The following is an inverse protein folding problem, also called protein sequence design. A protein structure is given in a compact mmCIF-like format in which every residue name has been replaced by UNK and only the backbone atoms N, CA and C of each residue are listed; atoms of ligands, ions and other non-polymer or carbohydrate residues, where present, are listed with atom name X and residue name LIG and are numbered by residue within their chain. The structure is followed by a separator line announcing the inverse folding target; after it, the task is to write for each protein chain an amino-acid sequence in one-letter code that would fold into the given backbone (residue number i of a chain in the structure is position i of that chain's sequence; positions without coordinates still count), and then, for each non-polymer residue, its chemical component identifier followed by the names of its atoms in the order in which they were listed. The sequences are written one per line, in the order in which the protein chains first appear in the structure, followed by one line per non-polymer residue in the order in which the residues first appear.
data_IF_144051519225
#
_entry.id   IF_144051519225
#
_cell.length_a   1.000
_cell.length_b   1.000
_cell.length_c   1.000
_cell.angle_alpha   90.00
_cell.angle_beta   90.00
_cell.angle_gamma   90.00
#
_symmetry.space_group_name_H-M   'P 1'
#
loop_
_entity.id
_entity.type
_entity.pdbx_description
1 polymer ?
#
# COMPACT_ATOMS: atom_id res chain seq x y z
N UNK A 1 -36.12 7.63 6.27
CA UNK A 1 -34.87 6.99 6.19
C UNK A 1 -33.69 7.23 6.07
N UNK A 2 -32.61 6.97 6.56
CA UNK A 2 -31.37 7.13 6.84
C UNK A 2 -30.37 7.05 6.48
N UNK A 3 -30.00 7.39 5.11
CA UNK A 3 -28.49 7.06 4.18
C UNK A 3 -27.25 6.77 5.27
N UNK A 4 -26.32 5.79 5.26
CA UNK A 4 -25.30 5.67 5.90
C UNK A 4 -24.57 5.17 4.57
N UNK A 5 -23.07 5.85 4.64
CA UNK A 5 -22.49 4.61 4.16
C UNK A 5 -21.11 4.54 4.86
N UNK A 6 -20.55 3.29 4.45
CA UNK A 6 -19.85 2.55 5.17
C UNK A 6 -18.29 2.58 4.52
N UNK A 7 -17.28 3.34 4.97
CA UNK A 7 -16.24 2.98 4.25
C UNK A 7 -14.95 1.95 4.79
N UNK A 8 -14.50 0.54 4.27
CA UNK A 8 -13.62 0.11 5.18
C UNK A 8 -12.99 -1.20 4.33
N UNK A 9 -12.08 -1.68 4.61
CA UNK A 9 -11.22 -2.79 3.71
C UNK A 9 -11.43 -4.10 5.33
N UNK A 10 -12.01 -4.05 6.49
CA UNK A 10 -11.87 -4.53 7.64
C UNK A 10 -12.99 -5.28 7.50
N UNK A 11 -13.27 -6.79 6.95
CA UNK A 11 -13.83 -7.82 6.98
C UNK A 11 -14.55 -7.83 7.93
N UNK A 12 -14.58 -7.84 9.38
CA UNK A 12 -14.90 -7.54 10.48
C UNK A 12 -16.01 -6.99 10.70
N UNK A 13 -15.44 -5.13 10.15
CA UNK A 13 -16.48 -4.05 10.13
C UNK A 13 -17.64 -4.40 9.40
N UNK A 14 -17.68 -5.12 8.52
CA UNK A 14 -18.69 -5.22 7.22
C UNK A 14 -19.56 -6.33 7.57
N UNK A 15 -19.28 -7.28 8.33
CA UNK A 15 -20.01 -8.23 8.75
C UNK A 15 -20.96 -7.28 10.05
N UNK A 16 -20.09 -7.18 10.99
CA UNK A 16 -21.04 -6.01 11.89
C UNK A 16 -22.07 -5.03 11.12
N UNK A 17 -21.47 -4.17 10.36
CA UNK A 17 -22.61 -3.10 10.03
C UNK A 17 -23.68 -4.19 8.98
N UNK A 18 -23.55 -4.87 8.25
CA UNK A 18 -24.83 -5.45 7.93
C UNK A 18 -26.03 -6.01 8.80
N UNK A 19 -25.30 -6.62 9.88
CA UNK A 19 -26.44 -6.74 11.27
C UNK A 19 -27.45 -5.27 11.23
N UNK A 20 -26.59 -3.86 10.79
CA UNK A 20 -27.50 -3.12 10.62
C UNK A 20 -28.29 -2.73 9.82
N UNK A 21 -27.86 -3.34 8.34
CA UNK A 21 -28.76 -3.38 6.96
C UNK A 21 -30.58 -3.84 7.08
N UNK A 22 -30.44 -4.84 8.49
CA UNK A 22 -31.88 -5.16 8.68
C UNK A 22 -33.10 -4.21 9.19
N UNK A 23 -32.48 -3.50 9.71
CA UNK A 23 -33.46 -2.20 10.23
C UNK A 23 -34.04 -1.29 8.79
N UNK A 24 -35.60 -1.48 8.47
CA UNK A 24 -36.06 -1.12 7.56
C UNK A 24 -35.97 1.30 7.80
N UNK A 25 -35.51 1.18 8.39
CA UNK A 25 -35.79 2.90 8.52
C UNK A 25 -34.25 3.49 8.38
N UNK A 26 -33.56 2.55 8.17
CA UNK A 26 -31.70 2.30 7.69
C UNK A 26 -31.80 2.29 6.00
N UNK A 27 -30.63 3.01 5.07
CA UNK A 27 -30.19 2.65 4.07
C UNK A 27 -28.70 2.54 4.52
N UNK A 28 -28.05 1.36 4.76
CA UNK A 28 -27.16 1.33 4.53
C UNK A 28 -25.82 1.06 2.78
N UNK A 29 -25.13 1.67 2.71
CA UNK A 29 -24.30 1.12 1.59
C UNK A 29 -22.87 1.06 2.26
N UNK A 30 -22.29 -0.06 1.81
CA UNK A 30 -20.48 -0.43 1.97
C UNK A 30 -19.41 -0.21 0.68
N UNK A 31 -18.70 0.51 0.76
CA UNK A 31 -17.59 0.86 -0.22
C UNK A 31 -16.36 0.17 0.49
N UNK A 32 -15.27 -0.75 -0.07
CA UNK A 32 -13.70 -1.38 0.09
C UNK A 32 -12.77 -0.47 -0.21
N UNK A 33 -13.70 0.51 -1.01
CA UNK A 33 -12.22 1.81 -1.77
C UNK A 33 -12.35 3.11 -1.41
N UNK A 34 -11.84 4.16 -1.30
CA UNK A 34 -12.04 5.08 -1.88
C UNK A 34 -12.86 5.90 -3.17
N UNK A 35 -12.24 5.01 -3.77
CA UNK A 35 -12.79 5.61 -5.08
C UNK A 35 -13.91 5.10 -5.25
N UNK A 36 -14.68 3.89 -4.81
CA UNK A 36 -15.92 3.47 -5.13
C UNK A 36 -16.76 4.50 -3.77
N UNK A 37 -16.05 4.81 -2.24
CA UNK A 37 -16.69 5.67 -1.13
C UNK A 37 -17.03 7.07 -2.19
N UNK A 38 -15.53 7.72 -2.87
CA UNK A 38 -16.58 9.02 -3.92
C UNK A 38 -17.54 8.69 -4.47
N UNK A 39 -17.71 7.65 -5.79
CA UNK A 39 -19.07 7.47 -6.36
C UNK A 39 -20.23 7.38 -5.17
N UNK A 40 -20.57 6.54 -4.60
CA UNK A 40 -21.53 6.25 -3.61
C UNK A 40 -21.55 8.05 -3.09
N UNK A 41 -20.86 8.54 -2.77
CA UNK A 41 -21.14 9.91 -2.15
C UNK A 41 -21.84 10.84 -3.69
N UNK A 42 -21.53 10.59 -4.96
CA UNK A 42 -21.61 11.03 -5.57
C UNK A 42 -23.09 11.02 -6.05
N UNK A 43 -22.92 9.72 -6.41
CA UNK A 43 -24.02 9.18 -6.47
C UNK A 43 -25.39 9.45 -5.45
N UNK A 44 -25.42 9.34 -4.53
CA UNK A 44 -26.29 9.78 -3.66
C UNK A 44 -25.31 9.83 -2.25
N UNK A 45 -26.23 11.17 -1.32
CA UNK A 45 -25.46 12.32 -0.43
C UNK A 45 -25.90 11.44 0.98
N UNK A 46 -25.21 10.87 1.92
CA UNK A 46 -25.36 10.13 2.96
C UNK A 46 -25.49 11.19 3.60
N UNK A 47 -26.22 10.79 4.72
CA UNK A 47 -26.31 11.76 5.96
C UNK A 47 -25.44 11.40 6.71
N UNK A 48 -24.75 10.72 6.59
CA UNK A 48 -23.57 9.72 7.91
C UNK A 48 -22.83 8.94 6.93
N UNK A 49 -21.18 9.40 7.24
CA UNK A 49 -20.14 8.34 6.85
C UNK A 49 -19.19 7.88 7.60
N UNK A 50 -19.22 6.68 7.86
CA UNK A 50 -18.31 5.79 8.40
C UNK A 50 -16.63 5.76 7.89
N UNK A 51 -16.08 6.02 8.35
CA UNK A 51 -14.74 5.96 7.41
C UNK A 51 -13.41 5.56 8.70
N UNK A 52 -12.91 4.44 7.97
CA UNK A 52 -12.07 3.54 9.15
C UNK A 52 -10.16 4.54 8.65
N UNK A 53 -9.86 4.46 9.66
CA UNK A 53 -8.42 5.10 10.00
C UNK A 53 -7.19 5.57 8.61
N UNK A 54 -7.47 4.01 7.93
CA UNK A 54 -6.48 3.67 6.96
C UNK A 54 -7.45 3.21 6.05
N UNK A 55 -7.61 3.42 4.94
CA UNK A 55 -8.24 2.90 3.37
C UNK A 55 -7.53 2.79 2.04
N UNK A 56 -7.05 1.67 1.91
CA UNK A 56 -6.09 1.74 0.39
C UNK A 56 -4.95 2.21 1.08
N UNK A 57 -4.50 2.37 1.61
CA UNK A 57 -2.99 3.13 1.96
C UNK A 57 -2.81 4.69 2.27
N UNK A 58 -4.10 5.42 2.37
CA UNK A 58 -4.30 6.48 2.58
C UNK A 58 -5.00 6.97 4.02
N UNK A 59 -4.42 7.77 4.71
CA UNK A 59 -5.10 8.07 5.79
C UNK A 59 -6.16 8.97 5.94
N UNK A 60 -6.64 8.67 7.27
CA UNK A 60 -8.22 9.22 7.49
C UNK A 60 -8.70 11.12 6.76
N UNK A 61 -7.38 11.78 7.36
CA UNK A 61 -7.41 13.55 7.46
C UNK A 61 -7.34 13.39 5.24
N UNK A 62 -6.63 12.46 5.08
CA UNK A 62 -6.79 12.73 3.38
C UNK A 62 -8.18 12.37 2.56
N UNK A 63 -8.53 11.48 3.61
CA UNK A 63 -9.66 10.66 2.74
C UNK A 63 -10.99 11.77 3.26
N UNK A 64 -11.11 12.26 4.56
CA UNK A 64 -11.49 13.42 4.59
C UNK A 64 -11.69 14.27 3.78
N UNK A 65 -10.64 15.01 3.53
CA UNK A 65 -10.36 16.09 2.60
C UNK A 65 -11.25 16.27 0.94
N UNK A 66 -10.90 14.46 0.89
CA UNK A 66 -11.38 13.96 -0.98
C UNK A 66 -13.03 14.33 -0.52
N UNK A 67 -13.22 13.85 0.32
CA UNK A 67 -14.82 13.11 0.42
C UNK A 67 -15.65 14.75 0.90
N UNK A 68 -14.87 15.59 1.97
CA UNK A 68 -15.97 16.63 1.66
C UNK A 68 -15.50 17.81 0.30
N UNK A 69 -14.48 17.69 -0.47
CA UNK A 69 -14.30 18.44 -1.83
C UNK A 69 -15.65 17.57 -2.65
N UNK A 70 -16.15 16.18 -2.40
CA UNK A 70 -16.84 16.24 -2.90
C UNK A 70 -18.54 15.59 -3.07
N UNK A 71 -18.60 15.90 -1.58
CA UNK A 71 -19.85 16.23 -0.89
C UNK A 71 -20.71 17.76 -1.23
N UNK A 72 -19.30 19.05 -1.81
CA UNK A 72 -20.37 20.01 -1.82
C UNK A 72 -20.72 20.83 -0.70
N UNK A 73 -21.90 21.13 -0.62
CA UNK A 73 -22.53 22.34 0.20
C UNK A 73 -23.50 21.51 1.31
N UNK A 74 -23.29 19.97 1.62
CA UNK A 74 -24.47 19.42 2.10
C UNK A 74 -23.69 18.78 3.51
N UNK A 75 -24.76 18.86 4.57
CA UNK A 75 -23.78 18.82 5.65
C UNK A 75 -23.81 17.11 6.04
N UNK A 76 -22.86 16.50 5.59
CA UNK A 76 -22.69 15.01 6.08
C UNK A 76 -22.08 14.88 7.39
N UNK A 77 -22.64 13.97 8.52
CA UNK A 77 -21.63 13.90 9.46
C UNK A 77 -20.75 12.76 9.20
N UNK A 78 -19.35 13.16 10.04
CA UNK A 78 -18.28 12.00 9.25
C UNK A 78 -18.02 11.37 10.78
N UNK A 79 -17.81 10.22 10.69
CA UNK A 79 -17.53 9.11 11.67
C UNK A 79 -16.18 8.17 11.85
N UNK A 80 -15.53 8.69 12.25
CA UNK A 80 -13.86 8.21 12.43
C UNK A 80 -14.05 6.50 13.22
N UNK A 81 -14.03 5.30 12.37
CA UNK A 81 -13.82 4.37 13.15
C UNK A 81 -12.15 3.94 13.35
N UNK A 82 -11.71 3.61 14.49
CA UNK A 82 -10.44 3.69 14.97
C UNK A 82 -9.55 3.46 15.80
N UNK A 83 -8.92 2.43 16.28
CA UNK A 83 -8.36 2.14 17.91
C UNK A 83 -7.71 3.24 18.72
N UNK A 84 -7.66 3.33 19.54
CA UNK A 84 -7.40 4.70 20.35
C UNK A 84 -6.15 4.88 20.42
N UNK A 85 -5.10 3.80 19.96
CA UNK A 85 -3.83 3.40 19.88
C UNK A 85 -2.91 4.06 18.87
N UNK A 86 -4.12 4.41 17.68
CA UNK A 86 -3.78 5.02 16.71
C UNK A 86 -4.33 6.00 15.60
N UNK A 87 -4.88 7.13 16.66
CA UNK A 87 -5.57 8.32 16.68
C UNK A 87 -5.14 9.64 16.90
N UNK A 88 -4.43 10.38 16.76
CA UNK A 88 -4.01 11.76 16.86
C UNK A 88 -5.11 12.62 17.54
N UNK A 89 -5.11 13.54 18.73
CA UNK A 89 -5.88 14.49 18.85
C UNK A 89 -6.28 15.45 18.37
N UNK A 90 -5.38 15.58 17.14
CA UNK A 90 -5.76 16.86 15.67
C UNK A 90 -6.64 16.26 15.29
N UNK A 91 -6.77 14.69 15.05
CA UNK A 91 -7.76 14.36 13.70
C UNK A 91 -9.15 13.71 14.03
N UNK A 92 -9.12 13.88 15.86
CA UNK A 92 -10.21 13.54 16.12
C UNK A 92 -11.08 14.89 16.15
N UNK A 93 -10.63 15.88 15.78
CA UNK A 93 -10.94 17.46 15.61
C UNK A 93 -11.88 17.40 14.31
N UNK A 94 -10.63 16.97 13.77
CA UNK A 94 -11.91 17.16 12.18
C UNK A 94 -13.24 16.31 11.96
N UNK A 95 -13.34 15.20 12.80
CA UNK A 95 -14.64 14.34 12.79
C UNK A 95 -15.52 15.14 13.78
N UNK A 96 -16.88 14.57 13.56
CA UNK A 96 -17.67 14.81 14.50
C UNK A 96 -18.01 13.89 15.88
N UNK A 97 -17.52 12.78 15.54
CA UNK A 97 -16.78 11.83 16.60
C UNK A 97 -16.36 10.40 16.30
N UNK A 98 -15.69 9.38 17.05
CA UNK A 98 -14.70 8.91 16.95
C UNK A 98 -15.20 7.39 17.72
N UNK A 99 -15.21 5.93 17.20
CA UNK A 99 -15.77 4.81 17.57
C UNK A 99 -14.42 3.96 17.72
N UNK A 100 -13.93 3.21 18.89
CA UNK A 100 -13.00 2.37 18.94
C UNK A 100 -13.47 0.94 18.96
N UNK A 101 -12.60 1.15 17.55
CA UNK A 101 -12.61 -0.54 16.90
C UNK A 101 -11.99 -1.86 17.17
N UNK A 102 -11.19 -1.46 18.38
CA UNK A 102 -10.62 -2.76 19.42
C UNK A 102 -12.06 -3.08 20.69
N UNK A 103 -12.70 -2.48 20.54
CA UNK A 103 -13.89 -3.00 21.66
C UNK A 103 -14.32 -4.16 21.00
N UNK A 104 -15.74 -4.80 21.77
CA UNK A 104 -16.20 -6.14 21.48
C UNK A 104 -17.67 -5.99 20.69
N UNK A 105 -17.83 -6.90 19.37
CA UNK A 105 -18.79 -6.81 18.72
C UNK A 105 -20.03 -6.19 19.12
N UNK A 106 -20.29 -6.18 20.22
CA UNK A 106 -21.72 -6.04 20.77
C UNK A 106 -21.51 -4.27 21.39
N UNK A 107 -20.37 -3.98 21.72
CA UNK A 107 -20.13 -2.72 22.34
C UNK A 107 -20.03 -1.50 21.42
N UNK A 108 -19.07 -1.93 20.09
CA UNK A 108 -19.01 -1.21 19.21
C UNK A 108 -20.42 -0.87 18.67
N UNK A 109 -21.59 -2.30 18.06
CA UNK A 109 -22.62 -2.35 18.00
C UNK A 109 -23.29 -0.78 18.50
N UNK A 110 -23.30 -1.32 19.45
CA UNK A 110 -24.44 0.09 20.42
C UNK A 110 -23.89 1.71 20.22
N UNK A 111 -22.68 1.48 20.34
CA UNK A 111 -22.01 3.01 20.32
C UNK A 111 -22.32 3.53 18.60
N UNK A 112 -22.27 2.56 17.68
CA UNK A 112 -22.65 2.62 16.09
C UNK A 112 -24.39 3.47 16.11
N UNK A 113 -24.69 2.65 17.47
CA UNK A 113 -26.88 2.84 17.18
C UNK A 113 -26.67 4.23 18.03
N UNK A 114 -25.68 4.08 18.88
CA UNK A 114 -26.00 5.69 19.65
C UNK A 114 -25.34 6.77 18.65
N UNK A 115 -24.62 6.55 17.97
CA UNK A 115 -24.12 7.54 16.65
C UNK A 115 -25.44 7.85 15.70
N UNK A 116 -26.09 7.06 15.54
CA UNK A 116 -27.07 7.05 14.54
C UNK A 116 -28.26 7.97 15.40
N UNK A 117 -28.63 7.61 16.56
CA UNK A 117 -29.50 7.92 17.38
C UNK A 117 -29.35 9.47 17.62
N UNK A 118 -28.41 10.18 17.48
CA UNK A 118 -27.73 11.87 17.58
C UNK A 118 -28.10 12.25 16.63
N UNK A 119 -28.24 11.38 15.07
CA UNK A 119 -29.12 12.27 13.86
C UNK A 119 -30.56 12.78 14.08
N UNK A 120 -31.04 11.81 14.39
CA UNK A 120 -32.28 11.91 14.42
C UNK A 120 -32.90 12.65 15.19
N UNK A 121 -32.51 12.88 17.07
CA UNK A 121 -33.13 13.79 17.81
C UNK A 121 -33.10 15.24 17.09
N UNK A 122 -31.78 15.26 16.73
CA UNK A 122 -30.86 17.14 15.86
C UNK A 122 -32.13 17.23 14.99
N UNK A 123 -32.82 16.60 14.29
CA UNK A 123 -34.03 16.49 13.21
C UNK A 123 -35.22 17.12 13.70
N UNK A 124 -35.37 16.26 15.10
CA UNK A 124 -36.63 16.66 15.45
C UNK A 124 -37.25 18.21 16.49
N UNK A 125 -35.71 18.41 16.45
CA UNK A 125 -35.39 19.69 17.74
C UNK A 125 -35.82 20.95 16.46
N UNK A 126 -35.59 21.00 15.05
CA UNK A 126 -35.40 22.15 14.42
C UNK A 126 -37.20 22.13 13.50
N UNK A 127 -38.04 20.71 13.59
CA UNK A 127 -39.08 20.81 13.22
C UNK A 127 -40.09 21.01 14.03
N UNK A 128 -39.90 21.17 15.41
CA UNK A 128 -40.61 21.30 16.37
C UNK A 128 -40.55 22.82 16.87
N UNK A 129 -39.42 23.66 16.94
CA UNK A 129 -38.99 25.14 16.80
C UNK A 129 -39.98 26.08 16.10
N UNK A 130 -40.99 25.79 15.40
CA UNK A 130 -41.73 26.72 14.47
C UNK A 130 -43.06 26.34 14.95
N UNK A 131 -43.30 25.90 15.80
CA UNK A 131 -44.90 25.68 16.73
C UNK A 131 -44.71 26.75 17.99
N UNK A 132 -44.67 27.83 17.98
CA UNK A 132 -44.57 28.92 19.19
C UNK A 132 -46.07 28.21 20.02
N UNK A 133 -45.49 28.00 21.43
CA UNK A 133 -46.86 27.78 22.00
C UNK A 133 -46.38 29.78 23.11
N UNK A 134 -47.22 31.01 22.53
CA UNK A 134 -47.76 31.72 23.47
C UNK A 134 -47.74 31.47 24.79
N UNK A 135 -47.47 32.25 25.86
CA UNK A 135 -47.92 32.84 27.24
C UNK A 135 -48.01 31.70 27.69
N UNK A 136 -47.16 31.58 28.97
CA UNK A 136 -47.96 32.03 30.00
C UNK A 136 -46.51 31.83 31.51
N UNK A 137 -46.03 32.71 31.93
CA UNK A 137 -45.84 33.15 33.51
C UNK A 137 -45.44 32.09 34.59
N UNK A 138 -44.56 31.74 35.94
CA UNK A 138 -44.17 30.96 36.67
C UNK A 138 -44.56 30.86 38.00
N UNK A 139 -44.40 30.03 38.51
CA UNK A 139 -44.13 29.44 40.43
C UNK A 139 -43.38 28.87 40.08
N UNK A 140 -42.15 28.56 40.56
CA UNK A 140 -41.76 28.30 42.20
C UNK A 140 -42.51 27.21 42.74
N UNK A 141 -41.62 25.94 43.45
CA UNK A 141 -41.46 26.06 44.69
C UNK A 141 -40.27 24.58 44.82
N UNK A 142 -39.43 24.79 45.66
CA UNK A 142 -38.15 23.87 45.86
C UNK A 142 -39.10 22.60 46.85
N UNK A 143 -38.14 21.10 47.05
CA UNK A 143 -37.82 20.27 48.03
C UNK A 143 -36.86 19.18 47.18
N UNK A 144 -35.59 19.38 48.38
CA UNK A 144 -34.73 18.42 48.26
C UNK A 144 -34.97 16.80 48.69
N UNK A 145 -34.12 15.93 48.13
CA UNK A 145 -34.76 14.34 48.35
C UNK A 145 -33.45 14.12 48.58
N UNK A 146 -33.17 13.56 50.22
CA UNK A 146 -32.16 12.92 50.24
C UNK A 146 -31.52 11.36 50.07
N UNK A 147 -30.28 10.98 49.92
CA UNK A 147 -29.89 9.78 49.11
C UNK A 147 -30.17 8.53 49.98
N UNK A 148 -30.91 7.50 49.08
CA UNK A 148 -31.26 6.08 50.12
C UNK A 148 -30.04 5.27 49.63
N UNK A 149 -29.33 4.88 50.28
CA UNK A 149 -28.55 3.56 50.57
C UNK A 149 -29.79 2.54 51.18
N UNK A 150 -29.77 1.43 50.82
CA UNK A 150 -28.57 0.49 51.71
C UNK A 150 -28.51 -0.38 50.72
N UNK A 151 -27.40 -1.46 51.39
CA UNK A 151 -27.16 -2.71 51.35
C UNK A 151 -26.60 -4.01 50.60
N UNK A 152 -25.27 -4.05 50.99
CA UNK A 152 -24.18 -5.34 51.52
C UNK A 152 -25.16 -6.21 51.06
N UNK A 153 -24.24 -7.14 49.87
CA UNK A 153 -24.53 -8.72 49.53
C UNK A 153 -23.26 -9.30 49.45
N UNK A 154 -22.83 -10.45 50.64
CA UNK A 154 -21.42 -11.00 50.29
C UNK A 154 -21.47 -11.81 49.43
N UNK A 155 -20.00 -12.47 48.65
CA UNK A 155 -19.61 -13.10 47.78
C UNK A 155 -20.12 -14.50 47.88
N UNK A 156 -20.22 -15.38 46.75
CA UNK A 156 -20.19 -16.85 46.45
C UNK A 156 -19.48 -17.18 45.52
N UNK A 157 -18.43 -17.93 46.37
CA UNK A 157 -17.99 -18.82 45.56
C UNK A 157 -18.16 -19.42 44.51
N UNK A 158 -17.75 -19.59 43.56
CA UNK A 158 -17.93 -20.28 42.51
C UNK A 158 -16.63 -20.89 41.99
N UNK A 159 -17.01 -23.01 41.99
CA UNK A 159 -16.32 -23.76 42.17
C UNK A 159 -14.95 -23.95 40.98
N UNK A 160 -13.98 -24.40 41.17
CA UNK A 160 -12.48 -24.19 40.95
C UNK A 160 -12.61 -26.06 39.94
N UNK A 161 -13.01 -25.70 39.25
CA UNK A 161 -13.28 -27.02 37.32
C UNK A 161 -11.84 -27.02 37.50
N UNK A 162 -10.84 -27.86 38.12
CA UNK A 162 -9.67 -28.90 37.14
C UNK A 162 -9.79 -29.46 36.32
N UNK A 163 -9.29 -29.14 35.49
CA UNK A 163 -9.07 -29.86 34.24
C UNK A 163 -8.09 -30.36 34.14
N UNK A 164 -7.79 -32.16 34.32
CA UNK A 164 -7.15 -32.96 34.21
C UNK A 164 -7.00 -32.97 32.91
N UNK A 165 -6.17 -32.34 32.30
CA UNK A 165 -4.98 -33.14 30.74
C UNK A 165 -3.95 -34.29 31.14
N UNK A 166 -4.62 -35.10 31.14
CA UNK A 166 -4.33 -36.74 30.58
C UNK A 166 -3.05 -36.73 29.55
N UNK A 167 -2.06 -36.94 29.28
CA UNK A 167 -1.19 -36.80 28.06
C UNK A 167 -1.59 -38.40 27.25
N UNK A 168 -2.26 -38.46 25.97
CA UNK A 168 -2.12 -39.88 25.66
C UNK A 168 -1.08 -40.10 24.82
N UNK A 169 -0.20 -41.13 24.96
CA UNK A 169 1.03 -41.58 24.32
C UNK A 169 0.48 -42.31 22.27
N UNK A 170 1.15 -41.35 22.01
CA UNK A 170 1.72 -41.66 20.39
C UNK A 170 2.50 -42.35 19.99
N UNK A 171 2.16 -43.91 20.04
CA UNK A 171 3.25 -45.08 19.12
C UNK A 171 3.10 -44.78 18.25
N UNK A 172 4.81 -44.70 17.58
CA UNK A 172 4.47 -44.78 15.70
C UNK A 172 4.68 -46.27 15.85
N UNK A 173 3.80 -46.71 14.73
CA UNK A 173 3.99 -48.11 14.06
C UNK A 173 3.95 -47.90 12.65
N UNK A 174 4.65 -47.86 11.83
CA UNK A 174 4.34 -48.55 10.52
C UNK A 174 5.42 -48.31 9.68
N UNK A 175 6.58 -49.02 10.07
CA UNK A 175 7.84 -48.99 8.48
C UNK A 175 7.47 -50.28 7.89
N UNK A 176 7.67 -50.48 6.90
CA UNK A 176 8.15 -51.64 6.18
C UNK A 176 6.44 -52.57 5.50
N UNK A 177 6.94 -52.11 4.06
CA UNK A 177 6.55 -53.50 3.09
C UNK A 177 7.07 -52.95 1.58
N UNK A 178 7.93 -54.02 1.73
CA UNK A 178 8.50 -54.72 0.89
C UNK A 178 7.76 -55.19 -0.57
N UNK A 179 8.18 -55.53 -1.52
CA UNK A 179 7.84 -56.54 -2.64
C UNK A 179 6.53 -56.49 -3.31
N UNK A 180 6.84 -56.37 -4.93
CA UNK A 180 6.03 -56.88 -5.96
C UNK A 180 7.07 -56.46 -7.14
N UNK A 181 7.97 -57.42 -7.89
CA UNK A 181 7.46 -58.16 -8.89
C UNK A 181 7.30 -57.03 -10.33
N UNK A 182 8.60 -57.54 -10.86
CA UNK A 182 8.98 -57.03 -12.43
C UNK A 182 7.54 -57.46 -13.14
N UNK A 183 7.19 -56.50 -13.70
CA UNK A 183 6.16 -56.30 -15.68
C UNK A 183 6.58 -55.09 -15.82
N UNK A 184 7.63 -55.34 -16.69
CA UNK A 184 7.35 -54.48 -18.38
C UNK A 184 6.20 -54.33 -18.86
N UNK A 185 5.82 -52.65 -18.77
CA UNK A 185 4.95 -52.69 -20.43
C UNK A 185 5.63 -51.72 -21.13
N UNK A 186 5.81 -51.63 -22.46
CA UNK A 186 5.46 -50.97 -23.12
C UNK A 186 5.65 -49.66 -23.35
N UNK A 187 6.59 -48.44 -23.57
CA UNK A 187 6.62 -47.88 -23.99
C UNK A 187 5.39 -47.06 -25.04
N UNK A 188 3.88 -46.00 -24.24
CA UNK A 188 3.52 -45.33 -25.70
C UNK A 188 4.47 -43.85 -26.15
N UNK A 189 4.07 -43.68 -27.46
CA UNK A 189 4.72 -42.75 -28.20
C UNK A 189 4.82 -41.75 -27.49
N UNK A 190 5.59 -40.03 -27.56
CA UNK A 190 4.98 -38.71 -27.01
C UNK A 190 4.54 -38.07 -27.40
N UNK A 191 2.97 -37.98 -26.82
CA UNK A 191 2.09 -36.95 -27.49
C UNK A 191 2.42 -35.22 -26.38
N UNK A 192 2.74 -34.48 -27.89
CA UNK A 192 2.73 -32.93 -27.68
C UNK A 192 1.83 -32.54 -26.47
N UNK A 193 1.14 -33.10 -26.06
CA UNK A 193 0.72 -31.89 -24.81
C UNK A 193 1.05 -30.27 -24.68
N UNK A 194 0.50 -29.82 -25.34
CA UNK A 194 0.69 -28.22 -25.11
C UNK A 194 -0.19 -28.01 -24.36
N UNK A 195 0.36 -27.62 -22.97
CA UNK A 195 0.03 -26.96 -21.81
C UNK A 195 -0.72 -25.73 -21.92
N UNK A 196 -2.06 -25.43 -22.61
CA UNK A 196 -2.55 -23.86 -22.44
C UNK A 196 -2.72 -23.66 -21.00
N UNK A 197 -1.84 -22.99 -20.56
CA UNK A 197 -1.78 -22.53 -19.31
C UNK A 197 -3.08 -21.20 -19.38
N UNK A 198 -4.14 -21.64 -18.45
CA UNK A 198 -4.96 -20.75 -18.28
C UNK A 198 -4.92 -19.49 -17.92
N UNK A 199 -5.20 -18.24 -18.78
CA UNK A 199 -4.41 -17.17 -18.44
C UNK A 199 -5.42 -16.72 -16.86
N UNK A 200 -4.31 -16.54 -16.03
CA UNK A 200 -4.51 -16.00 -14.77
C UNK A 200 -4.59 -14.36 -14.41
N UNK A 201 -6.03 -14.09 -14.32
CA UNK A 201 -6.15 -12.35 -13.88
C UNK A 201 -5.11 -11.73 -13.53
N UNK A 202 -4.05 -11.32 -14.92
CA UNK A 202 -3.57 -9.71 -13.66
C UNK A 202 -3.88 -8.87 -13.44
N UNK A 203 -3.76 -9.23 -11.90
CA UNK A 203 -3.86 -8.24 -10.67
C UNK A 203 -2.76 -6.43 -10.98
N UNK A 204 -3.50 -5.90 -11.31
CA UNK A 204 -2.68 -4.29 -11.44
C UNK A 204 -1.95 -3.91 -10.15
N UNK A 205 -0.73 -4.76 -9.62
CA UNK A 205 -0.39 -4.66 -8.01
C UNK A 205 0.75 -3.17 -8.39
N UNK A 206 1.15 -3.12 -10.13
CA UNK A 206 1.91 -1.89 -10.49
C UNK A 206 1.77 -0.53 -10.34
N UNK A 207 0.81 -0.32 -10.15
CA UNK A 207 0.22 0.91 -9.95
C UNK A 207 0.22 1.70 -8.49
N UNK A 208 0.03 1.21 -7.48
CA UNK A 208 -0.18 1.68 -6.17
C UNK A 208 1.53 1.60 -5.33
N UNK A 209 2.08 0.23 -5.64
CA UNK A 209 3.54 0.18 -5.18
C UNK A 209 4.41 1.30 -5.50
N UNK A 210 4.83 1.15 -6.73
CA UNK A 210 5.39 2.50 -7.48
C UNK A 210 4.95 4.24 -6.95
N UNK A 211 4.12 4.51 -6.55
CA UNK A 211 3.31 5.62 -6.15
C UNK A 211 4.39 6.04 -5.07
N UNK A 212 3.63 4.56 -3.85
CA UNK A 212 4.38 4.75 -2.40
C UNK A 212 5.52 5.24 -2.46
N UNK A 213 6.71 4.45 -3.39
CA UNK A 213 8.22 4.48 -2.97
C UNK A 213 8.74 5.22 -3.74
N UNK A 214 7.57 6.56 -5.20
CA UNK A 214 8.65 7.76 -5.68
C UNK A 214 8.37 8.94 -4.43
N UNK A 215 7.09 8.66 -3.61
CA UNK A 215 7.16 9.92 -2.57
C UNK A 215 7.97 9.20 -1.06
N UNK A 216 8.61 8.32 -1.18
CA UNK A 216 9.73 7.64 0.13
C UNK A 216 11.09 8.01 -0.23
N UNK A 217 11.72 8.15 -2.20
CA UNK A 217 12.92 8.72 -2.47
C UNK A 217 12.50 10.18 -2.25
N UNK A 218 11.52 11.06 -2.56
CA UNK A 218 11.45 11.98 -2.51
C UNK A 218 12.10 12.55 -1.18
N UNK A 219 11.21 12.16 -0.15
CA UNK A 219 11.13 12.77 1.15
C UNK A 219 13.06 12.70 1.91
N UNK A 220 13.55 11.70 1.37
CA UNK A 220 15.26 11.88 1.75
C UNK A 220 15.58 13.13 1.41
N UNK A 221 15.59 14.15 1.03
CA UNK A 221 16.14 15.49 0.58
C UNK A 221 16.55 16.23 2.29
N UNK A 222 17.90 16.66 1.95
CA UNK A 222 18.10 17.15 3.47
C UNK A 222 17.42 17.96 3.33
N UNK A 223 16.86 18.42 4.39
CA UNK A 223 16.33 20.02 5.09
C UNK A 223 17.45 21.40 4.87
N UNK A 224 17.01 21.61 4.03
CA UNK A 224 18.20 22.86 3.71
C UNK A 224 17.78 24.35 4.65
N UNK A 225 18.52 24.44 5.79
CA UNK A 225 18.45 25.46 6.55
C UNK A 225 17.61 26.51 6.26
N UNK A 226 16.86 27.25 7.37
CA UNK A 226 15.62 28.51 7.08
C UNK A 226 16.66 29.85 6.65
N UNK A 227 16.03 30.25 5.49
CA UNK A 227 16.51 32.09 5.14
C UNK A 227 16.14 32.29 5.67
N UNK A 228 16.44 33.89 6.43
CA UNK A 228 15.76 34.69 6.97
C UNK A 228 15.03 35.44 6.27
N UNK A 229 14.05 36.09 7.06
CA UNK A 229 12.98 36.75 6.81
C UNK A 229 12.90 38.22 6.14
N UNK A 230 12.14 39.05 5.37
CA UNK A 230 12.23 40.36 6.33
C UNK A 230 10.78 40.58 5.92
N UNK A 231 10.04 41.69 7.25
CA UNK A 231 9.78 43.19 7.72
C UNK A 231 8.16 42.93 7.06
N UNK A 232 7.00 43.06 7.57
CA UNK A 232 6.17 43.93 7.89
C UNK A 232 5.63 44.73 6.65
N UNK A 233 4.19 44.33 6.30
CA UNK A 233 3.29 45.78 6.39
C UNK A 233 1.17 45.69 6.23
N UNK A 234 0.65 46.72 6.04
CA UNK A 234 -0.26 45.89 6.95
C UNK A 234 -1.84 46.03 6.46
N UNK A 235 -2.74 45.60 6.73
CA UNK A 235 -4.21 45.82 7.32
C UNK A 235 -5.05 46.57 5.94
N UNK A 236 -6.33 46.28 6.39
CA UNK A 236 -7.84 46.75 5.72
C UNK A 236 -8.45 46.50 4.54
N UNK A 237 -9.51 45.54 4.60
CA UNK A 237 -10.81 46.13 4.44
C UNK A 237 -12.04 45.27 4.83
N UNK A 238 -13.06 45.79 5.84
CA UNK A 238 -14.67 45.51 5.80
C UNK A 238 -15.27 45.75 4.76
N UNK A 239 -16.12 44.60 4.60
CA UNK A 239 -16.80 45.05 3.20
C UNK A 239 -18.16 44.10 3.98
N UNK A 240 -18.72 44.61 5.06
CA UNK A 240 -20.25 44.19 5.26
C UNK A 240 -21.18 44.49 4.44
N UNK A 241 -21.86 44.00 4.05
CA UNK A 241 -22.96 44.40 3.25
C UNK A 241 -24.42 43.65 3.00
N UNK A 242 -24.80 43.79 4.00
CA UNK A 242 -26.91 43.18 4.26
C UNK A 242 -27.81 43.57 3.31
N UNK A 243 -28.63 42.51 3.12
CA UNK A 243 -30.15 43.13 2.69
C UNK A 243 -30.77 43.15 0.78
N UNK A 244 -31.21 42.11 0.37
CA UNK A 244 -32.87 42.45 0.79
C UNK A 244 -33.52 41.73 -0.30
N UNK A 245 -34.30 40.73 -0.28
CA UNK A 245 -35.40 40.07 -0.62
C UNK A 245 -35.83 40.20 -2.11
N UNK A 246 -36.58 39.46 -2.68
CA UNK A 246 -37.23 39.44 -4.17
C UNK A 246 -37.89 37.65 -4.06
N UNK A 247 -39.01 37.58 -4.04
CA UNK A 247 -39.51 36.09 -4.08
C UNK A 247 -40.21 36.40 -5.38
N UNK A 248 -39.66 35.68 -5.85
CA UNK A 248 -41.15 35.58 -7.80
C UNK A 248 -40.74 33.80 -8.18
N UNK A 249 -42.05 33.24 -8.11
CA UNK A 249 -41.48 31.86 -8.32
C UNK A 249 -41.72 32.04 -10.19
N UNK A 250 -40.91 31.22 -10.69
CA UNK A 250 -40.84 31.33 -12.02
C UNK A 250 -40.28 29.56 -12.45
N UNK A 251 -41.22 28.80 -13.07
CA UNK A 251 -41.43 27.51 -13.22
C UNK A 251 -39.71 27.10 -13.82
N UNK A 252 -38.92 25.88 -12.93
CA UNK A 252 -38.05 25.26 -13.49
C UNK A 252 -37.65 25.49 -14.70
N UNK A 253 -36.96 26.00 -15.62
CA UNK A 253 -36.55 25.78 -17.04
C UNK A 253 -35.48 25.36 -16.50
N UNK A 254 -35.39 23.98 -17.85
CA UNK A 254 -34.48 22.98 -18.11
C UNK A 254 -33.03 23.43 -18.15
N UNK A 255 -31.96 22.91 -17.11
CA UNK A 255 -30.52 23.33 -16.76
C UNK A 255 -29.63 22.79 -18.64
N UNK A 256 -30.11 21.94 -19.25
CA UNK A 256 -29.63 21.09 -20.24
C UNK A 256 -29.28 22.10 -21.54
N UNK A 257 -30.23 23.29 -21.71
CA UNK A 257 -30.05 24.32 -22.98
C UNK A 257 -28.71 24.81 -22.73
N UNK A 258 -27.89 25.55 -21.56
CA UNK A 258 -26.80 26.02 -21.07
C UNK A 258 -25.43 25.14 -21.32
N UNK A 259 -25.62 24.05 -21.26
CA UNK A 259 -24.47 22.81 -21.52
C UNK A 259 -24.25 22.49 -22.98
N UNK A 260 -25.14 22.46 -23.46
CA UNK A 260 -24.99 22.14 -25.01
C UNK A 260 -23.97 23.33 -25.54
N UNK A 261 -24.31 24.24 -25.42
CA UNK A 261 -23.62 25.43 -26.31
C UNK A 261 -22.07 25.81 -26.08
N UNK A 262 -21.64 24.99 -25.24
CA UNK A 262 -20.12 24.81 -24.71
C UNK A 262 -19.78 24.01 -25.65
N UNK A 263 -20.36 23.03 -26.34
CA UNK A 263 -19.67 21.40 -26.72
C UNK A 263 -19.69 22.17 -28.14
N UNK A 264 -20.30 22.95 -29.21
CA UNK A 264 -20.52 23.08 -30.43
C UNK A 264 -18.82 23.32 -30.73
N UNK A 265 -18.10 24.50 -30.75
CA UNK A 265 -16.70 24.90 -30.41
C UNK A 265 -15.98 24.36 -30.73
N UNK A 266 -15.80 22.54 -29.53
CA UNK A 266 -14.94 22.08 -29.32
C UNK A 266 -14.75 21.32 -29.98
N UNK A 267 -16.07 20.77 -30.61
CA UNK A 267 -16.36 19.72 -31.55
C UNK A 267 -15.97 20.49 -32.83
N UNK A 268 -15.80 21.55 -33.32
CA UNK A 268 -15.07 21.95 -34.72
C UNK A 268 -13.63 22.32 -34.48
N UNK A 269 -13.46 22.44 -33.56
CA UNK A 269 -11.46 22.65 -33.25
C UNK A 269 -11.16 21.33 -33.23
N UNK A 270 -11.81 20.04 -32.85
CA UNK A 270 -11.21 18.84 -33.12
C UNK A 270 -11.43 18.42 -34.34
N UNK A 271 -12.76 18.63 -35.40
CA UNK A 271 -12.36 18.29 -36.19
C UNK A 271 -11.67 18.59 -37.71
N UNK A 272 -11.60 20.58 -37.50
CA UNK A 272 -10.49 20.74 -37.86
C UNK A 272 -9.25 20.40 -37.84
N UNK A 273 -8.89 20.18 -36.50
CA UNK A 273 -7.32 19.59 -36.37
C UNK A 273 -7.21 18.32 -37.05
N UNK A 274 -8.31 17.20 -37.08
CA UNK A 274 -8.03 15.70 -37.35
C UNK A 274 -8.47 16.01 -39.09
N UNK A 275 -8.95 17.19 -40.01
CA UNK A 275 -8.80 17.54 -41.45
C UNK A 275 -7.31 18.03 -41.69
N UNK A 276 -6.68 19.07 -40.62
CA UNK A 276 -5.00 19.04 -40.92
C UNK A 276 -4.17 17.90 -40.66
N UNK A 277 -4.51 17.19 -39.84
CA UNK A 277 -3.75 16.07 -40.10
C UNK A 277 -3.44 15.01 -41.24
N UNK A 278 -4.44 15.30 -41.20
CA UNK A 278 -5.21 14.23 -42.78
C UNK A 278 -4.75 14.18 -43.87
N UNK A 279 -4.15 15.82 -43.67
CA UNK A 279 -3.70 16.77 -45.36
C UNK A 279 -2.11 16.49 -45.27
N UNK A 280 -1.28 16.15 -44.29
CA UNK A 280 0.35 16.23 -44.13
C UNK A 280 0.48 14.57 -44.72
N UNK A 281 -0.37 13.80 -44.89
CA UNK A 281 0.40 12.02 -45.11
C UNK A 281 0.18 11.60 -46.30
N UNK A 282 0.95 12.03 -47.46
CA UNK A 282 0.70 11.50 -48.89
C UNK A 282 2.02 10.82 -49.03
N UNK A 283 2.19 9.48 -48.60
CA UNK A 283 3.88 8.92 -48.40
C UNK A 283 4.62 8.92 -50.21
N UNK A 284 5.17 9.41 -50.04
CA UNK A 284 6.21 9.44 -51.85
C UNK A 284 6.83 8.29 -51.60
N UNK A 285 6.04 7.32 -52.58
CA UNK A 285 6.73 6.44 -52.87
C UNK A 285 8.06 6.46 -52.96
N UNK A 286 8.81 5.62 -52.57
CA UNK A 286 10.28 5.27 -53.37
C UNK A 286 10.31 3.69 -53.59
N UNK A 287 10.74 3.58 -55.51
CA UNK A 287 11.18 2.46 -56.62
C UNK A 287 12.18 2.11 -55.41
N UNK A 288 12.43 0.87 -54.88
CA UNK A 288 13.93 -0.05 -55.00
C UNK A 288 14.06 -0.92 -55.58
N UNK A 289 14.62 -1.21 -56.92
CA UNK A 289 14.81 -2.79 -57.19
C UNK A 289 15.49 -3.86 -56.56
N UNK A 290 15.36 -5.27 -57.50
CA UNK A 290 15.63 -6.20 -56.13
C UNK A 290 17.12 -6.48 -56.68
N UNK A 291 18.18 -7.01 -55.68
CA UNK A 291 19.27 -7.65 -56.15
C UNK A 291 19.64 -8.92 -55.59
N UNK A 292 19.54 -10.19 -56.10
CA UNK A 292 20.03 -11.43 -55.90
C UNK A 292 21.09 -11.78 -55.11
N UNK A 293 20.60 -13.12 -54.82
CA UNK A 293 21.57 -13.59 -53.27
C UNK A 293 22.96 -14.70 -53.97
N UNK A 294 23.62 -15.09 -53.13
CA UNK A 294 24.39 -15.78 -53.33
C UNK A 294 24.85 -16.07 -51.82
N UNK A 295 24.99 -17.40 -51.70
CA UNK A 295 25.17 -18.72 -51.49
C UNK A 295 26.94 -18.81 -50.72
N UNK A 296 27.24 -20.23 -50.29
CA UNK A 296 27.62 -20.07 -48.75
C UNK A 296 29.28 -20.33 -48.76
N UNK A 297 29.84 -20.83 -47.57
CA UNK A 297 30.49 -21.01 -47.37
C UNK A 297 31.74 -20.85 -45.93
N UNK A 298 32.01 -21.55 -44.65
CA UNK A 298 32.93 -22.70 -45.11
C UNK A 298 33.01 -23.38 -43.44
N UNK A 299 33.13 -25.48 -43.50
CA UNK A 299 33.42 -25.49 -42.01
C UNK A 299 34.65 -25.15 -41.82
N UNK A 300 34.95 -25.43 -40.57
CA UNK A 300 36.49 -25.93 -39.56
C UNK A 300 36.19 -26.29 -38.07
N UNK A 301 35.80 -27.09 -37.89
CA UNK A 301 36.91 -27.93 -36.66
C UNK A 301 37.44 -27.64 -35.76
N UNK A 302 37.06 -28.57 -34.73
CA UNK A 302 37.42 -28.56 -33.50
C UNK A 302 39.10 -28.84 -33.41
N UNK A 303 39.70 -28.82 -32.45
CA UNK A 303 40.00 -29.83 -31.47
C UNK A 303 40.24 -29.24 -29.83
N UNK A 304 39.77 -30.27 -28.73
CA UNK A 304 39.93 -30.27 -27.89
C UNK A 304 41.52 -30.37 -27.05
N UNK A 305 41.73 -29.96 -25.92
CA UNK A 305 42.46 -31.21 -25.22
C UNK A 305 42.35 -30.98 -23.76
N UNK A 306 42.87 -32.16 -23.21
CA UNK A 306 42.42 -32.62 -21.60
C UNK A 306 43.98 -32.07 -21.60
N UNK A 307 44.00 -32.06 -20.23
CA UNK A 307 45.47 -32.20 -19.42
C UNK A 307 44.99 -31.91 -17.67
N UNK A 308 45.47 -33.32 -17.42
CA UNK A 308 45.89 -33.49 -16.07
C UNK A 308 45.56 -33.01 -14.63
N UNK A 309 45.36 -33.86 -13.52
CA UNK A 309 45.45 -33.79 -11.84
C UNK A 309 47.20 -34.11 -12.04
N UNK A 310 46.90 -33.98 -10.84
CA UNK A 310 47.86 -34.53 -10.17
C UNK A 310 47.82 -35.15 -8.70
N UNK A 311 47.68 -36.67 -8.07
CA UNK A 311 47.60 -36.85 -6.77
C UNK A 311 49.02 -36.65 -6.44
N UNK A 312 50.07 -35.85 -5.14
CA UNK A 312 50.68 -36.73 -4.37
C UNK A 312 51.35 -35.99 -3.38
N UNK A 313 51.67 -36.12 -2.24
CA UNK A 313 52.27 -35.77 -0.79
C UNK A 313 51.21 -35.26 0.23
N UNK A 314 51.33 -35.21 1.68
CA UNK A 314 51.59 -36.06 2.18
C UNK A 314 53.02 -35.43 2.65
N UNK A 315 53.02 -35.19 4.53
CA UNK A 315 54.27 -34.27 5.30
C UNK A 315 54.64 -33.43 5.26
N UNK A 316 53.83 -32.73 6.71
CA UNK A 316 54.63 -31.36 7.15
C UNK A 316 53.69 -31.40 8.25
N UNK A 317 53.66 -32.48 9.36
CA UNK A 317 53.61 -31.69 10.87
C UNK A 317 54.84 -31.63 11.41
N UNK A 318 54.25 -30.66 12.55
CA UNK A 318 55.96 -29.73 13.21
C UNK A 318 56.01 -28.59 12.67
N UNK A 319 55.55 -27.54 12.85
CA UNK A 319 55.89 -26.28 13.41
C UNK A 319 54.81 -25.58 14.22
N UNK A 320 54.55 -26.07 15.08
CA UNK A 320 53.16 -25.39 16.36
C UNK A 320 54.53 -25.38 17.22
N UNK A 321 54.31 -23.93 18.09
CA UNK A 321 54.87 -23.86 19.39
C UNK A 321 55.92 -22.86 19.79
N UNK A 322 55.85 -21.60 18.73
CA UNK A 322 56.16 -20.45 19.67
C UNK A 322 55.55 -19.16 18.72
N UNK A 323 54.52 -18.99 19.12
CA UNK A 323 53.41 -17.38 19.48
C UNK A 323 52.05 -17.51 20.23
N UNK A 324 52.80 -17.81 21.47
CA UNK A 324 51.13 -17.41 22.30
C UNK A 324 52.02 -16.87 23.43
N UNK A 325 52.21 -15.53 23.56
CA UNK A 325 52.01 -14.62 24.50
C UNK A 325 52.35 -13.15 24.24
N UNK A 326 51.40 -12.87 23.09
CA UNK A 326 51.55 -11.04 22.32
C UNK A 326 49.61 -10.86 22.38
N UNK A 327 48.49 -11.61 22.80
CA UNK A 327 46.97 -11.25 22.83
C UNK A 327 46.65 -10.54 23.52
N UNK A 328 46.96 -10.10 24.55
CA UNK A 328 46.57 -9.57 25.77
C UNK A 328 46.27 -7.84 26.20
N UNK A 329 46.55 -7.50 24.63
CA UNK A 329 46.54 -6.05 24.57
C UNK A 329 46.18 -5.46 23.25
N UNK A 330 45.17 -5.90 22.92
CA UNK A 330 44.52 -5.31 22.21
C UNK A 330 42.92 -5.25 22.64
N UNK A 331 42.56 -4.75 24.08
CA UNK A 331 41.53 -4.53 24.42
C UNK A 331 40.80 -3.32 24.11
N UNK A 332 39.78 -2.92 23.11
CA UNK A 332 38.94 -2.08 23.34
C UNK A 332 38.65 -0.88 22.14
N UNK A 333 39.25 -1.65 20.76
CA UNK A 333 38.85 -0.44 19.31
C UNK A 333 37.62 -1.40 18.56
N UNK A 334 36.42 -1.24 18.98
CA UNK A 334 35.75 -1.79 17.90
C UNK A 334 35.94 -1.53 16.74
N UNK A 335 35.99 -2.44 15.72
CA UNK A 335 36.45 -2.75 14.63
C UNK A 335 35.86 -1.23 13.61
N UNK A 336 36.37 -0.32 12.70
CA UNK A 336 35.89 0.51 12.02
C UNK A 336 34.50 0.38 11.31
N UNK A 337 33.64 1.05 11.31
CA UNK A 337 32.21 0.30 10.42
C UNK A 337 32.52 0.45 8.89
N UNK A 338 32.29 -0.43 8.63
CA UNK A 338 32.61 -0.77 7.06
C UNK A 338 31.61 -0.18 5.97
N UNK A 339 32.06 1.06 5.44
CA UNK A 339 31.69 1.91 4.29
C UNK A 339 31.69 1.09 2.66
N UNK A 340 30.29 0.96 2.26
CA UNK A 340 30.20 0.45 0.98
C UNK A 340 30.51 1.84 0.29
N UNK A 341 31.58 1.13 -1.16
CA UNK A 341 31.65 2.01 -2.01
C UNK A 341 30.67 2.78 -2.82
N UNK A 342 30.14 3.72 -3.31
CA UNK A 342 29.37 4.39 -4.05
C UNK A 342 30.17 3.50 -5.96
N UNK A 343 28.54 3.17 -6.40
CA UNK A 343 29.02 2.89 -7.47
C UNK A 343 28.36 3.48 -8.73
N UNK A 344 29.77 3.22 -9.70
CA UNK A 344 29.30 4.76 -10.99
C UNK A 344 28.53 3.56 -12.14
N UNK A 345 29.62 2.17 -12.09
CA UNK A 345 28.88 1.80 -12.94
C UNK A 345 27.93 0.11 -12.41
N UNK A 346 27.17 -0.11 -13.53
CA UNK A 346 25.56 -1.10 -13.18
C UNK A 346 26.43 -2.28 -12.60
N UNK A 347 25.80 -2.90 -11.52
CA UNK A 347 26.36 -4.37 -11.14
C UNK A 347 25.65 -5.36 -12.26
N UNK A 348 26.88 -6.12 -12.51
CA UNK A 348 26.38 -7.27 -12.68
C UNK A 348 25.41 -8.48 -12.97
N UNK A 349 24.71 -8.43 -11.98
CA UNK A 349 23.09 -9.17 -11.92
C UNK A 349 21.96 -8.57 -12.24
N UNK A 350 22.37 -7.23 -13.00
CA UNK A 350 21.30 -6.31 -13.49
C UNK A 350 21.87 -6.46 -14.98
N UNK A 351 20.53 -7.24 -15.57
CA UNK A 351 20.78 -7.68 -17.58
C UNK A 351 20.84 -5.56 -18.22
N UNK A 352 22.07 -6.00 -18.56
CA UNK A 352 22.08 -4.65 -19.60
C UNK A 352 21.67 -4.61 -21.01
N UNK A 353 20.99 -5.74 -20.82
CA UNK A 353 19.54 -5.59 -22.19
C UNK A 353 18.18 -5.55 -21.30
N UNK A 354 17.59 -5.66 -22.27
CA UNK A 354 16.48 -4.96 -21.59
C UNK A 354 16.41 -3.75 -21.22
N UNK A 355 17.07 -2.49 -21.48
CA UNK A 355 16.79 -1.19 -20.96
C UNK A 355 15.59 -0.65 -21.89
N UNK A 356 14.81 -0.10 -20.86
CA UNK A 356 13.40 0.13 -21.48
C UNK A 356 13.95 1.82 -21.63
N UNK A 357 14.06 2.63 -22.50
CA UNK A 357 14.22 4.10 -22.94
C UNK A 357 13.22 4.26 -22.50
N UNK A 358 11.76 4.39 -23.32
CA UNK A 358 10.50 4.82 -22.89
C UNK A 358 10.36 5.19 -20.75
N UNK A 359 10.43 4.33 -20.12
CA UNK A 359 10.27 4.44 -18.85
C UNK A 359 11.63 5.48 -18.29
N UNK A 360 12.79 5.99 -19.38
CA UNK A 360 13.91 6.85 -18.61
C UNK A 360 13.58 7.88 -19.05
N UNK A 361 12.85 8.26 -20.15
CA UNK A 361 12.67 9.76 -20.94
C UNK A 361 11.47 10.12 -19.66
N UNK A 362 10.26 9.12 -19.44
CA UNK A 362 9.33 9.47 -18.22
C UNK A 362 9.58 9.40 -16.86
N UNK A 363 10.78 9.15 -16.50
CA UNK A 363 11.16 9.18 -15.00
C UNK A 363 12.75 9.94 -15.29
N UNK A 364 12.69 11.17 -15.05
CA UNK A 364 13.86 11.55 -15.28
C UNK A 364 15.15 11.15 -13.88
N UNK A 365 16.38 10.22 -14.23
CA UNK A 365 17.02 9.72 -13.02
C UNK A 365 17.08 8.30 -13.19
N UNK A 366 15.83 8.08 -13.53
CA UNK A 366 15.59 6.41 -13.22
C UNK A 366 15.66 5.67 -14.19
N UNK A 367 16.38 4.54 -14.43
CA UNK A 367 16.99 3.75 -15.48
C UNK A 367 16.02 2.40 -15.24
N UNK A 368 15.24 1.77 -16.11
CA UNK A 368 14.47 0.69 -16.34
C UNK A 368 14.69 -0.87 -16.66
N UNK A 369 15.57 -1.43 -16.37
CA UNK A 369 15.90 -2.95 -17.30
C UNK A 369 14.77 -4.14 -16.72
N UNK A 370 14.69 -5.05 -17.99
CA UNK A 370 13.79 -5.63 -17.64
C UNK A 370 14.08 -7.33 -18.10
N UNK A 371 13.78 -7.86 -17.07
CA UNK A 371 14.30 -9.07 -17.39
C UNK A 371 13.65 -10.17 -17.79
N UNK A 372 13.53 -11.72 -17.76
CA UNK A 372 12.27 -12.82 -18.20
C UNK A 372 11.55 -12.40 -16.79
N UNK A 373 11.47 -12.60 -15.70
CA UNK A 373 10.78 -12.49 -14.44
C UNK A 373 11.27 -11.41 -13.35
N UNK A 374 12.04 -10.71 -13.87
CA UNK A 374 12.57 -9.93 -12.45
C UNK A 374 12.11 -8.32 -13.49
N UNK A 375 12.10 -7.33 -12.46
CA UNK A 375 12.26 -5.79 -13.02
C UNK A 375 13.61 -5.18 -11.85
N UNK A 376 13.95 -4.36 -12.70
CA UNK A 376 15.39 -3.73 -12.25
C UNK A 376 14.97 -2.33 -12.29
N UNK A 377 15.07 -1.58 -11.18
CA UNK A 377 15.06 0.07 -11.01
C UNK A 377 16.29 0.81 -10.86
N UNK A 378 16.87 1.14 -11.73
CA UNK A 378 18.46 1.93 -11.09
C UNK A 378 18.28 3.27 -11.15
N UNK A 379 18.06 4.09 -10.21
CA UNK A 379 17.85 5.48 -9.85
C UNK A 379 19.78 6.11 -10.09
N UNK A 380 19.95 6.97 -10.57
CA UNK A 380 21.13 7.52 -10.98
C UNK A 380 21.09 9.25 -10.69
N UNK A 381 21.80 9.60 -10.14
CA UNK A 381 22.14 11.13 -10.26
C UNK A 381 23.78 11.60 -10.73
N UNK A 382 23.92 12.38 -11.64
CA UNK A 382 24.57 11.93 -12.43
C UNK A 382 25.43 10.99 -12.41
N UNK A 383 26.58 10.73 -12.12
CA UNK A 383 26.76 9.13 -12.70
C UNK A 383 27.18 7.90 -11.81
N UNK A 384 27.02 8.80 -10.38
CA UNK A 384 26.56 7.68 -9.21
C UNK A 384 25.15 6.72 -8.64
N UNK A 385 25.38 6.06 -8.65
CA UNK A 385 24.22 5.03 -8.39
C UNK A 385 23.39 5.55 -7.35
N UNK A 386 22.33 5.42 -6.64
CA UNK A 386 21.95 6.16 -5.40
C UNK A 386 20.76 5.32 -4.91
N UNK A 387 20.08 4.48 -5.70
CA UNK A 387 19.39 3.23 -5.37
C UNK A 387 19.37 2.24 -6.94
N UNK A 388 19.01 1.09 -6.21
CA UNK A 388 18.58 0.26 -6.66
C UNK A 388 17.80 -0.70 -6.22
N UNK A 389 16.32 -0.84 -7.37
CA UNK A 389 15.10 -1.68 -6.94
C UNK A 389 15.35 -2.97 -7.75
N UNK A 390 14.77 -4.04 -7.24
CA UNK A 390 14.70 -5.55 -7.97
C UNK A 390 13.08 -5.76 -7.26
N UNK A 391 12.27 -5.87 -8.91
CA UNK A 391 10.93 -6.49 -8.30
C UNK A 391 10.57 -7.77 -9.07
N UNK A 392 10.27 -9.03 -8.21
CA UNK A 392 9.68 -9.93 -8.93
C UNK A 392 8.08 -9.54 -10.08
N UNK A 393 8.24 -9.81 -11.28
CA UNK A 393 6.95 -9.86 -12.17
C UNK A 393 6.26 -11.36 -12.14
N UNK A 394 6.99 -12.48 -12.23
CA UNK A 394 6.89 -13.54 -12.36
C UNK A 394 5.48 -13.98 -11.02
N UNK A 395 5.50 -13.86 -9.92
CA UNK A 395 4.94 -14.08 -9.08
C UNK A 395 5.45 -15.09 -8.38
N UNK A 396 6.61 -15.25 -8.59
CA UNK A 396 6.98 -16.78 -8.00
C UNK A 396 7.97 -16.03 -6.68
N UNK A 397 8.07 -14.92 -6.24
CA UNK A 397 9.52 -14.42 -5.54
C UNK A 397 10.94 -14.74 -6.28
N UNK A 398 11.82 -13.76 -5.70
CA UNK A 398 13.23 -13.34 -5.56
C UNK A 398 13.69 -14.55 -5.32
N UNK A 399 14.49 -15.78 -5.98
CA UNK A 399 15.52 -16.66 -5.23
C UNK A 399 16.41 -16.01 -4.08
N UNK A 400 16.36 -16.52 -3.24
CA UNK A 400 16.96 -16.16 -1.96
C UNK A 400 18.57 -15.96 -2.34
N UNK A 401 19.32 -17.10 -3.02
CA UNK A 401 20.53 -16.94 -3.47
C UNK A 401 21.08 -15.62 -4.55
N UNK A 402 19.96 -15.26 -5.29
CA UNK A 402 19.93 -14.31 -5.80
C UNK A 402 20.16 -12.93 -5.57
N UNK A 403 19.34 -12.55 -4.42
CA UNK A 403 19.34 -11.74 -3.57
C UNK A 403 20.81 -11.89 -2.95
N UNK A 404 21.15 -12.74 -2.14
CA UNK A 404 21.88 -12.68 -1.41
C UNK A 404 23.34 -12.41 -2.13
N UNK A 405 24.05 -12.95 -3.78
CA UNK A 405 24.90 -12.60 -4.88
C UNK A 405 24.72 -11.36 -4.97
N UNK A 406 23.66 -10.75 -5.06
CA UNK A 406 22.91 -9.22 -5.66
C UNK A 406 23.64 -8.47 -4.07
N UNK A 407 23.44 -8.62 -2.94
CA UNK A 407 24.28 -8.18 -1.58
C UNK A 407 25.36 -7.95 -1.28
N UNK A 408 25.80 -9.43 -1.52
CA UNK A 408 27.53 -9.24 -1.82
C UNK A 408 28.38 -8.84 -2.55
N UNK A 409 27.47 -8.09 -3.77
CA UNK A 409 28.24 -7.35 -4.89
C UNK A 409 28.33 -6.36 -4.57
N UNK A 410 27.15 -5.56 -3.78
CA UNK A 410 27.30 -4.15 -3.42
C UNK A 410 27.87 -4.11 -2.00
N UNK A 411 27.94 -4.59 -0.96
CA UNK A 411 28.21 -4.68 0.31
C UNK A 411 29.34 -5.40 0.77
N UNK A 412 29.78 -6.82 -0.41
CA UNK A 412 30.65 -7.60 0.21
C UNK A 412 29.95 -8.62 1.18
N UNK A 413 30.72 -9.32 1.94
CA UNK A 413 29.91 -10.23 2.93
C UNK A 413 29.78 -9.48 3.95
N UNK A 414 28.97 -7.88 4.05
CA UNK A 414 28.60 -7.96 4.97
C UNK A 414 27.42 -7.81 5.62
N UNK A 415 26.63 -8.42 7.23
CA UNK A 415 25.60 -9.41 7.50
C UNK A 415 24.74 -8.15 7.72
N UNK A 416 23.35 -8.21 7.18
CA UNK A 416 22.76 -7.16 7.09
C UNK A 416 21.79 -7.41 8.62
N UNK A 417 21.77 -5.87 8.82
CA UNK A 417 21.32 -5.59 10.55
C UNK A 417 20.02 -5.45 10.37
N UNK A 418 19.00 -5.97 10.86
CA UNK A 418 17.60 -5.55 10.86
C UNK A 418 17.20 -4.52 11.18
N UNK A 419 16.86 -3.12 11.42
CA UNK A 419 16.47 -2.21 12.37
C UNK A 419 15.06 -1.73 12.45
N UNK A 420 14.23 -2.19 11.56
CA UNK A 420 12.43 -3.06 11.74
C UNK A 420 11.68 -3.45 11.34
N UNK A 421 10.95 -4.04 11.47
CA UNK A 421 10.31 -5.35 10.97
C UNK A 421 8.88 -5.06 11.04
N UNK A 422 7.93 -4.13 9.62
CA UNK A 422 6.61 -3.95 10.05
C UNK A 422 6.00 -4.84 8.64
N UNK A 423 4.27 -5.58 9.24
CA UNK A 423 3.47 -5.94 8.19
C UNK A 423 2.42 -4.69 7.50
N UNK A 424 2.65 -4.38 6.51
CA UNK A 424 1.52 -3.47 5.73
C UNK A 424 1.10 -4.11 4.05
N UNK A 425 -0.14 -4.12 3.98
CA UNK A 425 -0.55 -4.44 2.44
C UNK A 425 -0.43 -5.98 2.25
N UNK A 426 -0.21 -6.62 2.91
CA UNK A 426 -0.17 -8.15 2.60
C UNK A 426 1.54 -8.66 2.67
N UNK A 427 1.96 -7.70 2.88
CA UNK A 427 3.65 -7.80 3.26
C UNK A 427 4.06 -7.66 3.93
N UNK A 428 5.60 -8.49 4.56
CA UNK A 428 6.49 -8.36 5.73
C UNK A 428 7.20 -6.96 5.01
N UNK A 429 7.28 -6.28 5.59
CA UNK A 429 8.87 -4.90 5.14
C UNK A 429 9.34 -5.17 6.17
N UNK A 430 10.88 -5.67 5.96
CA UNK A 430 12.08 -5.42 6.78
C UNK A 430 12.79 -4.54 6.06
N UNK A 431 13.21 -3.53 7.10
CA UNK A 431 14.14 -2.72 6.77
C UNK A 431 15.50 -2.75 7.74
N UNK A 432 16.59 -2.26 7.20
CA UNK A 432 17.88 -2.24 7.68
C UNK A 432 19.07 -1.65 6.70
N UNK A 433 20.04 -2.29 7.90
CA UNK A 433 21.34 -1.69 6.70
C UNK A 433 22.53 -3.25 6.81
N UNK A 434 23.06 -2.75 5.27
CA UNK A 434 24.31 -3.38 5.09
C UNK A 434 25.34 -3.08 5.64
N UNK A 435 25.97 -1.62 5.53
CA UNK A 435 27.18 -1.24 5.71
C UNK A 435 26.69 0.03 6.16
N UNK A 436 27.65 1.59 6.74
CA UNK A 436 27.24 2.32 7.23
C UNK A 436 26.76 3.55 6.39
N UNK A 437 26.77 3.30 5.26
CA UNK A 437 26.17 4.18 4.39
C UNK A 437 25.12 3.61 3.08
N UNK A 438 24.64 2.46 3.38
CA UNK A 438 23.97 1.48 2.60
C UNK A 438 22.90 0.52 3.72
N UNK A 439 21.76 1.40 3.30
CA UNK A 439 20.41 0.69 3.36
C UNK A 439 19.70 -0.49 2.67
N UNK A 440 18.62 -1.33 3.03
CA UNK A 440 18.13 -2.27 2.44
C UNK A 440 16.92 -2.68 3.41
N UNK A 441 15.75 -2.54 2.32
CA UNK A 441 14.50 -2.49 2.77
C UNK A 441 14.11 -4.12 1.65
N UNK A 442 13.60 -5.00 2.52
CA UNK A 442 12.70 -6.28 2.12
C UNK A 442 11.47 -6.34 1.91
N UNK A 443 10.68 -6.73 0.88
CA UNK A 443 9.67 -6.47 0.70
C UNK A 443 8.88 -8.18 0.61
N UNK A 444 8.68 -9.09 1.93
CA UNK A 444 8.51 -10.41 1.54
C UNK A 444 6.73 -10.61 1.51
N UNK A 445 6.29 -11.69 1.17
CA UNK A 445 4.97 -11.89 1.70
C UNK A 445 4.46 -12.39 2.85
N UNK A 446 3.41 -11.25 3.34
CA UNK A 446 3.36 -11.77 4.67
C UNK A 446 2.65 -13.13 5.78
N UNK A 447 3.10 -14.04 5.23
CA UNK A 447 3.72 -15.33 5.66
C UNK A 447 4.91 -15.52 5.96
N UNK A 448 6.12 -14.77 5.97
CA UNK A 448 7.23 -14.82 5.82
C UNK A 448 7.61 -15.39 4.58
N UNK A 449 7.16 -15.29 3.30
CA UNK A 449 7.28 -16.20 1.93
C UNK A 449 8.16 -15.52 1.37
N UNK A 450 7.50 -15.88 -0.31
CA UNK A 450 8.45 -15.37 -0.99
C UNK A 450 9.27 -13.91 -0.73
N UNK A 451 10.44 -13.61 -1.17
CA UNK A 451 10.84 -12.44 -1.43
C UNK A 451 10.30 -11.41 -2.90
N UNK A 452 9.32 -10.54 -2.39
CA UNK A 452 8.89 -9.97 -3.70
C UNK A 452 9.45 -8.88 -4.23
N UNK A 453 10.00 -8.74 -3.51
CA UNK A 453 11.21 -6.99 -4.11
C UNK A 453 12.07 -7.14 -2.63
N UNK A 454 13.09 -6.15 -3.20
CA UNK A 454 14.00 -5.31 -2.66
C UNK A 454 15.12 -4.09 -3.41
N UNK A 455 14.93 -3.46 -2.23
CA UNK A 455 15.80 -1.90 -2.41
C UNK A 455 16.67 -1.82 -1.67
N UNK A 456 17.53 -0.77 -2.20
CA UNK A 456 19.36 -0.91 -1.45
C UNK A 456 19.45 0.49 -1.71
N UNK A 457 19.65 1.10 -1.23
CA UNK A 457 19.95 2.71 -1.45
C UNK A 457 21.44 3.50 -0.51
N UNK A 458 21.95 4.16 -1.33
CA UNK A 458 23.24 5.41 -0.56
C UNK A 458 22.82 6.33 0.14
N UNK A 459 23.34 6.29 1.14
CA UNK A 459 23.10 7.72 2.09
C UNK A 459 23.95 8.47 1.93
#
# INVERSE_FOLDING_TARGET
MVDLLLITDIPRLRQLFMRLADDPNLRLRVASSLEQGGEEIAADKPAMVFVQTHVSGLSADILLMHLKKRLGRRRTRFVLLAPPDQVNDAVLKLYHSSLDTSQDDFQLLNAVHDAIATLAVKGKKRAAAVAEPADAAPVADAVPQAPKEPALQEPLAVDRVDFQISPSAFSPQYAESLSAAAAEPAEPPPVEQGSAYAARPRLSVYSEFTSSLENAVSDARPTELPRELPAEQPSLRDSRQDDAIGIETRPPRPRYARFLLWFVPLVVVVLAVTLLQHRGSQPKVVDVAPLAPALPGEAAKAPAPATKQPMAGADASAAARAHVSSIDQAKGQAPPPFVAPRLTTLPSFVPRDGLDKKYGAANPGWERYMGLVTEFKVFREGTAIKAIQVIDKGGRGIPEGFMKSALAQLAGNSPFVQDSSEKRDGYQIQRGRLAANLNAVFYRDAQGGGLRAFVVTWQ
#
